data_IF_081084879103
#
_entry.id   IF_081084879103
#
_cell.length_a   1.000
_cell.length_b   1.000
_cell.length_c   1.000
_cell.angle_alpha   90.00
_cell.angle_beta   90.00
_cell.angle_gamma   90.00
#
_symmetry.space_group_name_H-M   'P 1'
#
loop_
_entity.id
_entity.type
_entity.pdbx_description
1 polymer ?
#
# COMPACT_ATOMS: atom_id res chain seq x y z
N UNK A 1 26.35 37.41 -11.40
CA UNK A 1 26.92 36.29 -11.27
C UNK A 1 25.97 35.49 -12.26
N UNK A 2 27.65 34.84 -13.53
CA UNK A 2 26.71 34.08 -14.50
C UNK A 2 26.41 32.73 -13.38
N UNK A 3 25.41 32.34 -14.33
CA UNK A 3 24.49 31.10 -14.08
C UNK A 3 25.50 29.99 -14.04
N UNK A 4 26.42 30.02 -14.63
CA UNK A 4 27.58 28.72 -14.31
C UNK A 4 28.24 28.47 -13.06
N UNK A 5 28.27 29.84 -12.23
CA UNK A 5 28.95 29.94 -10.91
C UNK A 5 28.33 29.90 -9.93
N UNK A 6 27.05 29.68 -10.19
CA UNK A 6 25.66 29.18 -8.83
C UNK A 6 26.56 27.87 -7.89
N UNK A 7 27.20 27.96 -7.17
CA UNK A 7 27.06 26.29 -6.29
C UNK A 7 26.44 27.03 -4.75
N UNK A 8 25.69 25.78 -4.30
CA UNK A 8 25.74 25.64 -3.08
C UNK A 8 26.46 24.89 -1.83
N UNK A 9 26.36 24.86 -0.75
CA UNK A 9 27.53 24.29 0.03
C UNK A 9 26.54 23.01 0.23
N UNK A 10 27.44 22.01 -0.01
CA UNK A 10 26.71 20.73 0.34
C UNK A 10 27.60 19.89 1.64
N UNK A 11 28.61 20.56 2.01
CA UNK A 11 29.29 19.86 3.22
C UNK A 11 28.45 20.39 4.65
N UNK A 12 28.00 21.56 4.35
CA UNK A 12 27.71 22.36 5.54
C UNK A 12 26.39 22.03 5.93
N UNK A 13 24.87 22.84 6.60
CA UNK A 13 24.17 22.51 6.69
C UNK A 13 23.36 23.51 6.00
N UNK A 14 22.09 23.52 5.88
CA UNK A 14 21.16 24.13 5.12
C UNK A 14 20.60 25.25 5.39
N UNK A 15 21.34 25.62 6.59
CA UNK A 15 21.08 27.11 7.75
C UNK A 15 22.61 27.68 7.25
N UNK A 16 23.75 27.32 6.82
CA UNK A 16 24.86 27.82 6.86
C UNK A 16 24.82 29.04 5.97
N UNK A 17 25.38 30.23 6.07
CA UNK A 17 25.72 31.32 5.58
C UNK A 17 25.45 31.49 4.32
N UNK A 18 26.34 30.43 3.69
CA UNK A 18 26.28 30.49 2.41
C UNK A 18 25.14 29.98 1.75
N UNK A 19 24.87 29.23 2.40
CA UNK A 19 23.03 28.29 1.62
C UNK A 19 22.24 30.12 1.59
N UNK A 20 22.01 30.64 3.00
CA UNK A 20 20.95 31.55 3.20
C UNK A 20 21.09 32.77 1.84
N UNK A 21 22.53 32.59 1.62
CA UNK A 21 23.07 34.08 0.26
C UNK A 21 22.57 33.23 -0.63
N UNK A 22 23.31 32.26 -0.75
CA UNK A 22 22.75 31.24 -2.23
C UNK A 22 20.96 31.84 -2.58
N UNK A 23 20.49 31.62 -1.37
CA UNK A 23 18.99 31.52 -1.63
C UNK A 23 18.76 32.75 -2.09
N UNK A 24 18.82 33.62 -1.41
CA UNK A 24 18.47 35.33 -1.99
C UNK A 24 18.82 35.96 -2.63
N UNK A 25 19.68 35.32 -3.15
CA UNK A 25 20.42 35.52 -5.27
C UNK A 25 19.30 34.38 -5.71
N UNK A 26 18.50 33.54 -5.56
CA UNK A 26 18.21 32.55 -6.28
C UNK A 26 16.58 32.82 -6.30
N UNK A 27 15.95 33.35 -5.37
CA UNK A 27 15.04 33.35 -5.44
C UNK A 27 14.30 34.93 -6.23
N UNK A 28 14.95 36.09 -6.33
CA UNK A 28 14.76 36.83 -7.90
C UNK A 28 14.92 36.29 -8.91
N UNK A 29 15.87 35.64 -9.14
CA UNK A 29 15.72 35.15 -10.39
C UNK A 29 14.58 34.11 -10.76
N UNK A 30 14.45 33.27 -10.10
CA UNK A 30 13.00 32.25 -10.09
C UNK A 30 11.64 33.29 -10.55
N UNK A 31 11.42 34.64 -9.25
CA UNK A 31 10.33 35.21 -9.72
C UNK A 31 10.59 35.79 -11.11
N UNK A 32 12.01 36.37 -11.39
CA UNK A 32 11.87 36.78 -13.11
C UNK A 32 11.53 36.34 -14.15
N UNK A 33 12.40 34.65 -13.91
CA UNK A 33 11.86 33.83 -14.92
C UNK A 33 10.50 33.25 -15.21
N UNK A 34 10.06 33.03 -13.99
CA UNK A 34 8.43 32.47 -14.08
C UNK A 34 7.69 33.45 -13.98
N UNK A 35 7.80 34.85 -14.10
CA UNK A 35 6.97 36.16 -14.27
C UNK A 35 6.32 36.04 -12.61
N UNK A 36 6.80 35.50 -11.70
CA UNK A 36 6.16 35.73 -10.32
C UNK A 36 6.07 37.30 -9.81
N UNK A 37 4.68 37.72 -9.55
CA UNK A 37 5.40 39.29 -8.15
C UNK A 37 5.82 38.87 -7.48
N UNK A 38 6.57 40.26 -7.67
CA UNK A 38 7.70 40.66 -6.16
C UNK A 38 6.59 41.37 -5.01
N UNK A 39 6.35 39.83 -4.41
CA UNK A 39 5.55 40.27 -2.94
C UNK A 39 6.66 39.23 -1.81
N UNK A 40 6.34 39.93 -0.86
CA UNK A 40 7.01 39.18 0.53
C UNK A 40 6.79 38.26 0.82
N UNK A 41 5.06 37.62 0.28
CA UNK A 41 4.81 36.48 0.21
C UNK A 41 5.63 35.44 -0.45
N UNK A 42 5.34 35.47 -1.89
CA UNK A 42 5.99 34.93 -2.73
C UNK A 42 7.43 34.77 -2.57
N UNK A 43 8.24 35.51 -2.11
CA UNK A 43 9.30 35.78 -2.19
C UNK A 43 10.06 34.48 -1.00
N UNK A 44 9.07 34.62 0.30
CA UNK A 44 9.06 33.92 1.54
C UNK A 44 8.83 32.25 1.34
N UNK A 45 7.88 32.45 0.18
CA UNK A 45 7.47 30.74 -0.60
C UNK A 45 9.05 30.28 -1.18
N UNK A 46 9.37 30.88 -2.05
CA UNK A 46 10.50 30.75 -2.59
C UNK A 46 11.51 30.04 -1.89
N UNK A 47 11.86 30.90 -1.29
CA UNK A 47 13.25 30.90 0.10
C UNK A 47 12.84 29.39 0.64
N UNK A 48 11.46 29.37 0.84
CA UNK A 48 11.49 28.07 2.16
C UNK A 48 11.67 27.01 1.35
N UNK A 49 10.88 26.73 -0.02
CA UNK A 49 11.07 25.37 -0.84
C UNK A 49 12.04 25.36 -1.37
N UNK A 50 13.45 26.30 -1.70
CA UNK A 50 14.84 26.14 -1.71
C UNK A 50 15.21 25.53 -0.33
N UNK A 51 14.95 25.82 0.60
CA UNK A 51 15.75 25.63 1.82
C UNK A 51 15.34 24.13 2.14
N UNK A 52 14.06 23.93 1.74
CA UNK A 52 13.18 22.75 1.77
C UNK A 52 14.04 21.39 0.78
N UNK A 53 14.12 22.03 -0.10
CA UNK A 53 14.93 21.42 -1.38
C UNK A 53 16.50 20.85 -0.85
N UNK A 54 17.68 21.74 -0.60
CA UNK A 54 18.59 21.80 -0.23
C UNK A 54 18.84 20.81 0.81
N UNK A 55 18.21 20.27 1.92
CA UNK A 55 18.29 19.43 2.85
C UNK A 55 17.95 17.65 1.59
N UNK A 56 17.21 18.39 0.94
CA UNK A 56 17.39 16.93 -0.19
C UNK A 56 18.78 16.94 -1.33
N UNK A 57 19.01 17.81 -1.39
CA UNK A 57 20.35 18.14 -2.26
C UNK A 57 21.65 17.51 -1.07
N UNK A 58 21.59 17.89 0.29
CA UNK A 58 22.72 17.68 0.83
C UNK A 58 22.38 15.98 1.42
N UNK A 59 21.37 15.39 1.49
CA UNK A 59 20.73 14.35 2.01
C UNK A 59 21.85 13.05 0.45
N UNK A 60 21.10 13.69 -0.29
CA UNK A 60 21.99 12.79 -1.78
C UNK A 60 23.33 12.82 -2.09
N UNK A 61 23.76 14.21 -1.90
CA UNK A 61 25.10 14.01 -1.68
C UNK A 61 26.01 13.70 -0.66
N UNK A 62 25.34 13.37 0.37
CA UNK A 62 25.81 12.43 1.25
C UNK A 62 25.64 10.91 1.02
N UNK A 63 24.54 11.01 0.42
CA UNK A 63 24.28 9.30 -0.04
C UNK A 63 25.29 9.06 -0.99
N UNK A 64 25.47 9.76 -2.07
CA UNK A 64 26.66 9.48 -2.82
C UNK A 64 27.55 9.29 -2.75
N UNK A 65 28.15 10.09 -1.46
CA UNK A 65 29.37 10.08 -1.23
C UNK A 65 29.74 8.81 -0.04
N UNK A 66 29.00 8.29 0.08
CA UNK A 66 29.25 7.18 0.80
C UNK A 66 30.20 6.13 0.06
N UNK A 67 30.92 5.01 1.22
CA UNK A 67 31.34 4.25 0.32
C UNK A 67 30.37 2.58 0.14
N UNK A 68 30.65 2.37 -0.94
CA UNK A 68 29.71 1.00 -1.69
C UNK A 68 29.24 0.29 -0.39
N UNK A 69 30.49 0.26 0.72
CA UNK A 69 29.81 -0.94 2.00
C UNK A 69 28.98 -0.35 2.90
N UNK A 70 29.15 0.99 2.75
CA UNK A 70 27.92 1.88 4.08
C UNK A 70 27.23 1.86 3.16
N UNK A 71 26.50 2.07 1.83
CA UNK A 71 25.68 1.83 0.92
C UNK A 71 24.63 0.47 1.23
N UNK A 72 25.38 -0.49 0.98
CA UNK A 72 24.97 -1.74 1.28
C UNK A 72 24.78 -2.14 2.47
N UNK A 73 25.10 -1.42 3.35
CA UNK A 73 24.74 -1.48 5.00
C UNK A 73 23.82 -1.22 5.33
N UNK A 74 23.60 0.29 4.53
CA UNK A 74 21.93 0.88 5.13
C UNK A 74 21.17 0.42 4.24
N UNK A 75 21.25 0.08 3.10
CA UNK A 75 20.22 -1.08 2.38
C UNK A 75 19.39 -1.98 2.68
N UNK A 76 20.95 -3.07 3.54
CA UNK A 76 20.38 -3.88 4.33
C UNK A 76 19.91 -3.53 5.66
N UNK A 77 19.72 -2.48 6.44
CA UNK A 77 19.25 -2.18 7.33
C UNK A 77 18.11 -1.92 6.71
N UNK A 78 17.81 -0.92 6.44
CA UNK A 78 16.43 -0.55 5.47
C UNK A 78 15.57 -1.70 5.20
N UNK A 79 15.57 -2.57 4.09
CA UNK A 79 15.29 -3.79 3.99
C UNK A 79 14.75 -4.69 5.84
N UNK A 80 15.98 -4.60 6.59
CA UNK A 80 15.28 -5.39 7.82
C UNK A 80 14.28 -4.49 8.62
N UNK A 81 14.63 -3.35 8.20
CA UNK A 81 13.71 -2.31 8.64
C UNK A 81 11.62 -2.72 8.53
N UNK A 82 11.67 -2.62 6.98
CA UNK A 82 11.09 -3.11 6.22
C UNK A 82 10.29 -4.10 5.77
N UNK A 83 10.60 -5.16 6.16
CA UNK A 83 10.55 -6.95 6.60
C UNK A 83 10.10 -6.50 8.37
N UNK A 84 10.36 -5.95 8.98
CA UNK A 84 10.19 -5.62 10.37
C UNK A 84 8.57 -5.22 10.18
N UNK A 85 8.85 -3.85 9.79
CA UNK A 85 7.48 -3.05 9.90
C UNK A 85 6.04 -4.28 9.39
N UNK A 86 6.78 -4.69 7.85
CA UNK A 86 5.49 -5.41 7.21
C UNK A 86 5.11 -6.75 8.04
N UNK A 87 5.89 -7.50 9.41
CA UNK A 87 5.70 -8.78 10.00
C UNK A 87 3.84 -7.47 10.71
N UNK A 88 4.96 -6.89 11.56
CA UNK A 88 4.14 -5.84 12.49
C UNK A 88 2.78 -5.27 11.92
N UNK A 89 2.24 -5.18 10.60
CA UNK A 89 1.04 -4.46 9.89
C UNK A 89 0.19 -5.62 9.67
N UNK A 90 0.92 -6.69 9.07
CA UNK A 90 0.04 -8.53 8.96
C UNK A 90 0.05 -8.66 10.36
N UNK A 91 0.10 -8.81 11.51
CA UNK A 91 -0.36 -8.84 12.82
C UNK A 91 -1.42 -7.70 13.41
N UNK A 92 -1.09 -6.57 13.08
CA UNK A 92 -2.20 -5.93 13.20
C UNK A 92 -3.18 -5.98 12.48
N UNK A 93 -3.43 -6.40 11.10
CA UNK A 93 -4.44 -7.01 10.17
C UNK A 93 -4.94 -8.12 10.64
N UNK A 94 -4.43 -8.82 11.13
CA UNK A 94 -5.00 -10.29 11.94
C UNK A 94 -5.42 -10.45 13.16
N UNK A 95 -4.72 -9.52 14.12
CA UNK A 95 -5.76 -9.14 15.42
C UNK A 95 -6.83 -8.43 15.06
N UNK A 96 -7.31 -6.93 14.09
CA UNK A 96 -8.25 -5.99 13.90
C UNK A 96 -9.49 -6.93 13.24
N UNK A 97 -9.10 -7.94 12.32
CA UNK A 97 -10.60 -8.99 11.94
C UNK A 97 -10.67 -9.95 13.08
N UNK A 98 -9.34 -10.62 13.88
CA UNK A 98 -9.92 -11.17 15.02
C UNK A 98 -11.33 -10.67 16.34
N UNK A 99 -10.84 -9.61 16.40
CA UNK A 99 -11.54 -8.86 17.12
C UNK A 99 -12.84 -8.25 16.92
N UNK A 100 -13.22 -7.88 15.45
CA UNK A 100 -14.05 -8.23 14.76
C UNK A 100 -15.05 -8.49 15.00
N UNK A 101 -14.34 -10.34 14.06
CA UNK A 101 -14.93 -11.39 14.81
C UNK A 101 -15.56 -11.21 16.39
N UNK A 102 -14.68 -11.61 17.21
CA UNK A 102 -15.46 -11.37 18.68
C UNK A 102 -16.39 -11.06 18.91
N UNK A 103 -16.00 -9.31 18.24
CA UNK A 103 -17.40 -8.33 18.98
C UNK A 103 -18.49 -8.36 17.77
N UNK A 104 -18.84 -9.13 16.84
CA UNK A 104 -19.79 -9.24 16.10
C UNK A 104 -20.18 -10.95 15.96
N UNK A 105 -21.61 -10.85 16.84
CA UNK A 105 -21.89 -12.47 16.97
C UNK A 105 -22.47 -13.33 15.90
N UNK A 106 -22.48 -12.46 14.44
CA UNK A 106 -22.57 -13.10 13.37
C UNK A 106 -21.36 -13.39 12.76
N UNK A 107 -20.17 -12.98 13.23
CA UNK A 107 -18.96 -13.96 12.87
C UNK A 107 -18.16 -14.74 13.81
N UNK A 108 -18.95 -15.17 15.13
CA UNK A 108 -18.60 -16.12 15.76
C UNK A 108 -18.21 -17.02 15.63
N UNK A 109 -18.61 -17.97 14.90
CA UNK A 109 -18.53 -19.02 14.31
C UNK A 109 -17.53 -19.53 13.02
N UNK A 110 -16.85 -18.08 12.32
CA UNK A 110 -16.00 -17.98 11.60
C UNK A 110 -14.09 -17.58 12.39
N UNK A 111 -14.89 -17.49 13.45
CA UNK A 111 -12.98 -17.19 13.92
C UNK A 111 -12.14 -18.79 14.18
N UNK A 112 -12.87 -19.89 14.31
CA UNK A 112 -11.77 -21.13 14.47
C UNK A 112 -10.83 -20.94 13.14
N UNK A 113 -11.71 -20.66 12.04
CA UNK A 113 -10.68 -20.96 10.89
C UNK A 113 -10.23 -19.85 10.73
N UNK A 114 -10.62 -18.11 11.41
CA UNK A 114 -9.43 -17.13 11.09
C UNK A 114 -8.19 -17.46 11.59
N UNK A 115 -8.37 -18.10 13.08
CA UNK A 115 -6.93 -18.50 13.61
C UNK A 115 -6.25 -19.53 12.99
N UNK A 116 -6.62 -20.61 12.74
CA UNK A 116 -6.36 -21.54 11.32
C UNK A 116 -5.76 -20.85 10.71
N UNK A 117 -5.92 -20.16 9.69
CA UNK A 117 -5.62 -19.16 9.00
C UNK A 117 -4.45 -19.07 9.41
N UNK A 118 -4.16 -18.17 10.46
CA UNK A 118 -3.58 -17.32 11.27
C UNK A 118 -2.84 -15.71 10.66
N UNK A 119 -1.53 -15.10 11.02
CA UNK A 119 -1.20 -13.98 10.50
C UNK A 119 -0.29 -14.45 9.07
N UNK A 120 0.40 -15.60 9.10
CA UNK A 120 0.64 -15.84 7.18
C UNK A 120 0.08 -15.67 6.28
N UNK A 121 -1.71 -15.79 6.22
CA UNK A 121 -2.13 -15.71 5.41
C UNK A 121 -2.84 -14.63 4.98
N UNK A 122 -2.59 -13.70 6.10
CA UNK A 122 -2.98 -11.87 5.86
C UNK A 122 -2.18 -11.09 5.20
N UNK A 123 -3.16 -10.82 4.23
CA UNK A 123 -2.67 -9.85 2.87
C UNK A 123 -1.47 -8.80 3.22
N UNK A 124 -0.61 -8.73 2.53
CA UNK A 124 0.08 -7.42 2.66
C UNK A 124 0.04 -6.32 1.90
N UNK A 125 -0.11 -4.94 2.52
CA UNK A 125 -0.08 -4.12 1.50
C UNK A 125 1.50 -3.48 1.33
N UNK A 126 1.71 -3.51 0.13
CA UNK A 126 2.43 -3.42 -0.73
C UNK A 126 2.58 -1.22 -0.86
N UNK A 127 3.29 -0.91 0.01
CA UNK A 127 3.23 1.10 -0.84
C UNK A 127 4.47 0.96 -2.01
N UNK A 128 3.84 1.49 -3.03
CA UNK A 128 4.25 2.00 -4.13
C UNK A 128 4.53 3.34 -3.57
N UNK A 129 5.62 3.60 -4.13
CA UNK A 129 6.26 4.87 -3.64
C UNK A 129 6.02 5.36 -4.71
N UNK A 130 5.65 5.78 -5.48
CA UNK A 130 5.11 6.98 -6.62
C UNK A 130 6.29 8.00 -6.54
N UNK A 131 7.14 8.44 -7.96
CA UNK A 131 7.86 9.64 -8.19
C UNK A 131 7.19 10.69 -7.15
N UNK A 132 7.62 11.22 -6.77
CA UNK A 132 7.43 12.87 -6.05
C UNK A 132 6.14 13.50 -6.37
N UNK A 133 5.49 13.23 -7.23
CA UNK A 133 4.60 13.64 -7.20
C UNK A 133 2.40 13.32 -7.44
N UNK A 134 3.20 11.94 -7.19
CA UNK A 134 1.62 10.64 -7.19
C UNK A 134 1.75 10.40 -6.06
N UNK A 135 0.54 10.30 -5.76
CA UNK A 135 -0.43 10.00 -4.14
C UNK A 135 0.11 8.28 -3.82
N UNK A 136 0.47 8.28 -2.83
CA UNK A 136 0.68 7.24 -2.27
C UNK A 136 -0.42 5.91 -2.52
N UNK A 137 0.44 4.86 -3.31
CA UNK A 137 -1.13 4.22 -3.71
C UNK A 137 -0.92 2.73 -2.90
N UNK A 138 -1.58 2.32 -2.42
CA UNK A 138 -1.22 0.85 -1.49
C UNK A 138 -2.01 -0.49 -2.33
N UNK A 139 -1.04 -1.02 -2.53
CA UNK A 139 -1.34 -2.03 -3.77
C UNK A 139 -1.68 -3.56 -2.35
N UNK A 140 -2.37 -4.27 -2.81
CA UNK A 140 -2.86 -5.14 -2.12
C UNK A 140 -2.51 -6.50 -2.51
N UNK A 141 -1.42 -7.03 -2.17
CA UNK A 141 -0.74 -8.08 -2.41
C UNK A 141 -1.51 -9.54 -1.79
N UNK A 142 -2.15 -10.28 -2.62
CA UNK A 142 -2.88 -11.78 -1.75
C UNK A 142 -1.49 -12.71 -2.50
N UNK A 143 -1.59 -13.92 -1.40
CA UNK A 143 -0.53 -14.79 -1.44
C UNK A 143 -1.21 -15.68 -3.41
N UNK A 144 -0.49 -16.06 -3.64
CA UNK A 144 -1.09 -17.17 -5.17
C UNK A 144 -1.34 -18.35 -4.64
N UNK A 145 -1.29 -19.32 -3.47
CA UNK A 145 -1.26 -20.30 -2.94
C UNK A 145 -2.87 -20.01 -2.37
N UNK A 146 -3.43 -18.94 -2.20
CA UNK A 146 -4.86 -18.86 -1.51
C UNK A 146 -5.94 -18.81 -2.19
N UNK A 147 -6.75 -19.33 -1.97
CA UNK A 147 -8.06 -19.14 -3.17
C UNK A 147 -8.70 -17.88 -2.84
N UNK A 148 -8.81 -17.42 -4.19
CA UNK A 148 -9.98 -16.23 -4.04
C UNK A 148 -11.38 -16.09 -2.71
N UNK A 149 -12.11 -17.00 -2.60
CA UNK A 149 -12.89 -17.05 -1.60
C UNK A 149 -12.69 -16.77 -0.50
N UNK A 150 -11.76 -17.52 0.04
CA UNK A 150 -10.66 -16.89 0.86
C UNK A 150 -10.03 -15.58 1.33
N UNK A 151 -9.78 -15.05 0.08
CA UNK A 151 -9.65 -13.24 0.03
C UNK A 151 -11.14 -12.10 0.09
N UNK A 152 -12.35 -13.24 -0.49
CA UNK A 152 -13.59 -12.19 -0.28
C UNK A 152 -13.95 -12.47 1.14
N UNK A 153 -13.85 -13.87 1.74
CA UNK A 153 -13.86 -14.07 2.79
C UNK A 153 -13.61 -13.16 4.06
N UNK A 154 -12.42 -13.06 3.93
CA UNK A 154 -11.70 -12.08 4.65
C UNK A 154 -11.72 -10.71 4.82
N UNK A 155 -12.06 -10.26 3.73
CA UNK A 155 -12.97 -8.81 3.37
C UNK A 155 -14.24 -8.37 4.05
N UNK A 156 -14.65 -9.74 4.17
CA UNK A 156 -16.22 -9.75 4.99
C UNK A 156 -15.75 -8.79 6.36
N UNK A 157 -14.36 -9.14 7.21
CA UNK A 157 -14.16 -8.97 8.40
C UNK A 157 -13.65 -7.44 8.10
N UNK A 158 -13.25 -7.00 7.08
CA UNK A 158 -12.80 -5.82 6.92
C UNK A 158 -14.00 -4.62 6.81
N UNK A 159 -14.65 -5.21 5.68
CA UNK A 159 -16.39 -4.47 5.67
C UNK A 159 -16.81 -4.24 7.32
N UNK A 160 -16.76 -5.06 7.51
CA UNK A 160 -17.95 -5.04 9.06
C UNK A 160 -16.84 -4.06 9.95
N UNK A 161 -15.55 -4.21 10.15
CA UNK A 161 -14.79 -3.55 10.95
C UNK A 161 -14.71 -1.44 10.36
N UNK A 162 -15.08 -1.80 8.69
CA UNK A 162 -15.61 -0.63 8.30
C UNK A 162 -16.86 -0.10 8.68
N UNK A 163 -17.98 -0.47 8.62
CA UNK A 163 -19.13 -0.01 9.41
C UNK A 163 -19.11 0.30 10.62
N UNK A 164 -18.38 -0.37 11.82
CA UNK A 164 -18.81 -0.56 12.83
C UNK A 164 -17.47 0.77 13.27
N UNK A 165 -16.58 1.26 12.52
CA UNK A 165 -15.92 2.48 13.05
C UNK A 165 -16.59 3.56 12.24
N UNK A 166 -17.48 3.86 11.54
CA UNK A 166 -18.38 4.40 10.74
C UNK A 166 -19.61 4.77 11.62
N UNK A 167 -20.06 3.81 12.56
CA UNK A 167 -20.87 3.87 13.72
C UNK A 167 -20.50 4.57 14.61
N UNK A 168 -18.74 4.17 15.09
CA UNK A 168 -18.73 4.52 16.69
C UNK A 168 -18.58 6.11 16.34
N UNK A 169 -18.13 7.47 17.45
CA UNK A 169 -17.98 8.56 17.85
C UNK A 169 -16.53 8.70 16.56
N UNK A 170 -16.61 9.74 16.01
CA UNK A 170 -15.32 10.19 15.29
C UNK A 170 -14.06 10.19 16.09
N UNK A 171 -13.05 9.12 16.42
CA UNK A 171 -12.15 9.44 16.72
C UNK A 171 -10.83 9.87 15.83
N UNK A 172 -10.09 10.69 16.43
CA UNK A 172 -9.10 11.10 15.93
C UNK A 172 -8.06 10.81 15.37
N UNK A 173 -7.83 10.74 13.82
CA UNK A 173 -6.77 9.74 13.32
C UNK A 173 -7.37 10.04 11.69
N UNK A 174 -6.32 9.21 10.69
CA UNK A 174 -6.39 9.76 9.21
C UNK A 174 -7.63 8.87 8.87
N UNK A 175 -7.99 9.11 8.49
CA UNK A 175 -9.30 8.29 7.27
C UNK A 175 -8.48 7.06 6.61
N UNK A 176 -9.28 5.96 6.60
CA UNK A 176 -8.88 4.40 5.77
C UNK A 176 -7.80 5.02 4.41
N UNK A 177 -7.08 5.02 3.98
CA UNK A 177 -5.93 4.85 3.08
C UNK A 177 -6.57 4.10 1.74
N UNK A 178 -7.16 4.90 0.84
CA UNK A 178 -7.65 3.86 -0.27
C UNK A 178 -6.59 3.09 -0.82
N UNK A 179 -7.00 1.99 -1.39
CA UNK A 179 -6.18 0.82 -1.63
C UNK A 179 -6.99 0.37 -3.32
N UNK A 180 -5.26 0.02 -3.82
CA UNK A 180 -5.73 -0.65 -4.95
C UNK A 180 -5.98 -2.24 -5.26
N UNK A 181 -6.83 -3.24 -5.30
CA UNK A 181 -6.88 -4.51 -5.51
C UNK A 181 -5.66 -4.61 -7.05
N UNK A 182 -4.86 -4.80 -6.83
CA UNK A 182 -3.93 -5.73 -8.57
C UNK A 182 -4.60 -6.71 -9.28
N UNK A 183 -4.70 -6.65 -9.90
CA UNK A 183 -5.11 -8.35 -10.65
C UNK A 183 -3.79 -9.21 -10.88
N UNK A 184 -2.96 -9.22 -10.53
CA UNK A 184 -1.81 -10.14 -9.96
C UNK A 184 -1.57 -10.21 -8.83
N UNK A 185 -1.89 -11.40 -8.44
CA UNK A 185 -1.81 -12.36 -6.61
C UNK A 185 0.03 -12.26 -6.65
N UNK A 186 0.91 -11.73 -5.70
CA UNK A 186 1.93 -12.00 -5.25
C UNK A 186 2.59 -13.40 -5.19
N UNK A 187 3.79 -13.31 -6.25
CA UNK A 187 4.57 -14.83 -5.97
C UNK A 187 5.09 -15.35 -4.83
N UNK A 188 4.93 -15.05 -3.57
CA UNK A 188 5.68 -14.63 -2.59
C UNK A 188 4.50 -14.58 -1.13
N UNK A 189 4.88 -16.19 -0.57
CA UNK A 189 4.47 -15.94 0.82
C UNK A 189 4.83 -17.33 0.83
N UNK A 190 4.48 -18.04 2.42
CA UNK A 190 4.63 -19.30 2.69
C UNK A 190 3.23 -19.57 2.69
N UNK A 191 3.02 -21.26 2.00
CA UNK A 191 1.56 -21.92 2.23
C UNK A 191 1.64 -22.13 3.69
N UNK A 192 0.20 -21.60 4.39
CA UNK A 192 0.32 -22.44 5.79
C UNK A 192 -0.40 -23.29 5.20
N UNK A 193 0.38 -24.83 6.33
CA UNK A 193 -0.08 -25.85 6.12
C UNK A 193 -1.37 -26.70 7.18
N UNK A 194 -1.78 -27.59 6.61
CA UNK A 194 -3.01 -28.43 7.56
C UNK A 194 -4.09 -27.80 6.99
N UNK A 195 -4.43 -26.56 6.14
CA UNK A 195 -5.48 -25.83 5.71
C UNK A 195 -6.30 -27.07 5.35
N UNK A 196 -8.46 -26.82 5.19
CA UNK A 196 -9.18 -27.19 4.44
C UNK A 196 -8.65 -27.06 2.97
N UNK A 197 -8.66 -28.20 1.97
CA UNK A 197 -8.47 -28.08 0.61
C UNK A 197 -9.22 -26.74 -0.07
N UNK A 198 -10.45 -26.36 0.27
CA UNK A 198 -10.98 -25.08 -0.27
C UNK A 198 -10.04 -23.94 0.18
N UNK A 199 -9.30 -23.80 1.18
CA UNK A 199 -8.77 -22.77 1.47
C UNK A 199 -7.24 -22.55 0.20
N UNK A 200 -7.01 -23.72 -0.34
CA UNK A 200 -5.72 -23.46 -1.44
C UNK A 200 -6.16 -23.40 -2.61
N UNK A 201 -5.80 -22.21 -3.48
CA UNK A 201 -6.33 -22.07 -5.18
C UNK A 201 -5.66 -23.26 -5.52
N UNK A 202 -6.70 -23.95 -6.73
CA UNK A 202 -6.87 -25.23 -7.17
C UNK A 202 -5.68 -25.24 -8.09
N UNK A 203 -5.18 -24.35 -8.75
CA UNK A 203 -4.29 -24.03 -9.83
C UNK A 203 -2.74 -24.46 -9.10
N UNK A 204 -2.34 -23.47 -8.19
CA UNK A 204 -1.37 -23.38 -7.12
C UNK A 204 -1.20 -24.89 -6.84
N UNK A 205 -2.14 -25.32 -6.18
CA UNK A 205 -2.02 -26.96 -5.57
C UNK A 205 -1.50 -27.67 -6.51
N UNK A 206 -2.27 -27.82 -7.87
CA UNK A 206 -1.81 -28.56 -9.17
C UNK A 206 0.14 -28.37 -9.28
N UNK A 207 0.23 -26.90 -9.42
CA UNK A 207 1.22 -26.94 -10.17
C UNK A 207 2.73 -27.00 -9.33
N UNK A 208 1.94 -26.68 -7.88
CA UNK A 208 3.41 -26.94 -6.99
C UNK A 208 2.67 -28.84 -6.18
N UNK A 209 2.71 -29.93 -7.02
CA UNK A 209 2.61 -31.08 -6.27
C UNK A 209 3.76 -31.42 -4.93
N UNK A 210 4.90 -31.14 -5.48
CA UNK A 210 5.94 -31.36 -4.41
C UNK A 210 5.85 -30.64 -3.42
N UNK A 211 4.98 -29.31 -3.29
CA UNK A 211 4.96 -28.49 -1.75
C UNK A 211 3.63 -28.85 -1.38
N UNK A 212 2.86 -29.81 -1.97
CA UNK A 212 1.73 -30.20 -1.46
C UNK A 212 1.76 -31.40 -0.53
N UNK A 213 3.19 -31.55 0.01
CA UNK A 213 3.54 -32.96 1.38
C UNK A 213 4.03 -31.94 2.30
N UNK A 214 4.30 -30.82 1.98
CA UNK A 214 4.76 -29.79 2.76
C UNK A 214 3.77 -28.88 3.35
N UNK A 215 2.65 -29.22 2.68
CA UNK A 215 1.42 -28.30 2.87
C UNK A 215 0.56 -28.94 3.41
N UNK A 216 0.14 -30.25 3.59
CA UNK A 216 -0.89 -31.83 3.03
C UNK A 216 -2.14 -31.02 3.79
N UNK A 217 -2.62 -30.52 2.33
CA UNK A 217 -4.05 -30.09 2.45
C UNK A 217 -5.01 -31.05 3.18
N UNK A 218 -6.24 -30.98 4.32
CA UNK A 218 -7.07 -31.45 4.42
C UNK A 218 -8.25 -31.83 3.80
N UNK A 219 -8.07 -32.73 2.73
CA UNK A 219 -8.74 -33.57 1.86
C UNK A 219 -10.52 -33.80 2.27
N UNK A 220 -10.43 -34.28 3.60
CA UNK A 220 -11.75 -34.72 3.84
C UNK A 220 -12.78 -33.90 4.63
N UNK A 221 -11.82 -32.58 5.03
CA UNK A 221 -12.52 -31.55 5.42
C UNK A 221 -12.87 -30.68 4.06
N UNK A 222 -13.87 -30.18 4.08
CA UNK A 222 -14.61 -28.38 3.43
C UNK A 222 -15.13 -27.72 4.28
N UNK A 223 -14.16 -26.44 4.83
CA UNK A 223 -14.38 -25.21 5.08
C UNK A 223 -16.01 -24.61 3.97
N UNK A 224 -16.85 -24.06 4.43
CA UNK A 224 -17.38 -22.86 3.48
C UNK A 224 -17.07 -21.26 4.22
N UNK A 225 -16.11 -21.08 3.22
CA UNK A 225 -15.77 -19.62 2.92
C UNK A 225 -16.72 -18.90 2.69
N UNK A 226 -18.23 -18.89 2.34
CA UNK A 226 -19.15 -18.18 2.05
C UNK A 226 -19.69 -17.50 3.29
N UNK A 227 -19.42 -16.09 3.27
CA UNK A 227 -19.90 -15.04 4.61
C UNK A 227 -21.73 -15.40 4.49
N UNK A 228 -22.14 -15.89 5.33
CA UNK A 228 -23.80 -16.38 6.00
C UNK A 228 -24.36 -14.97 5.56
N UNK A 229 -25.55 -15.15 5.13
CA UNK A 229 -26.52 -14.46 4.39
C UNK A 229 -26.92 -12.98 5.32
N UNK A 230 -26.52 -13.19 6.64
CA UNK A 230 -26.97 -11.98 7.36
C UNK A 230 -25.91 -11.20 7.67
N UNK A 231 -24.62 -11.41 7.45
CA UNK A 231 -23.52 -10.85 7.17
C UNK A 231 -23.08 -9.88 5.99
N UNK A 232 -23.74 -10.73 4.79
CA UNK A 232 -23.82 -10.05 3.55
C UNK A 232 -24.87 -9.06 3.54
N UNK A 233 -26.18 -9.34 4.41
CA UNK A 233 -27.08 -8.29 4.15
C UNK A 233 -26.48 -7.29 5.13
N UNK A 234 -25.91 -7.27 6.41
CA UNK A 234 -25.23 -6.14 6.83
C UNK A 234 -23.92 -5.15 5.87
N UNK A 235 -23.04 -5.87 4.93
CA UNK A 235 -22.59 -5.63 4.26
C UNK A 235 -23.03 -5.09 3.13
N UNK A 236 -23.84 -5.22 2.60
CA UNK A 236 -24.50 -4.90 1.34
C UNK A 236 -25.81 -3.81 1.83
N UNK A 237 -26.09 -4.07 2.95
CA UNK A 237 -27.48 -2.71 3.10
C UNK A 237 -26.88 -1.36 3.29
N UNK A 238 -24.95 -1.20 3.94
CA UNK A 238 -24.87 0.37 4.20
C UNK A 238 -23.88 0.80 3.15
N UNK A 239 -24.55 0.55 1.52
CA UNK A 239 -23.26 1.19 0.90
C UNK A 239 -21.40 0.39 0.67
N UNK A 240 -21.52 -0.55 -0.08
CA UNK A 240 -20.29 -0.94 -0.71
C UNK A 240 -19.75 -0.31 -2.40
N UNK A 241 -20.96 0.93 -2.39
CA UNK A 241 -20.30 1.56 -3.64
C UNK A 241 -19.18 2.26 -4.05
N UNK A 242 -18.91 2.83 -2.54
CA UNK A 242 -17.86 4.31 -2.81
C UNK A 242 -15.92 3.99 -2.55
N UNK A 243 -15.34 2.30 -2.95
CA UNK A 243 -14.69 1.87 -2.62
C UNK A 243 -14.52 1.27 -4.20
N UNK A 244 -14.94 0.94 -5.12
CA UNK A 244 -14.70 0.02 -6.36
C UNK A 244 -15.63 0.70 -7.84
N UNK A 245 -16.11 1.45 -8.07
CA UNK A 245 -16.54 1.46 -8.87
C UNK A 245 -16.12 1.99 -10.23
N UNK A 246 -14.17 1.80 -10.08
CA UNK A 246 -13.71 1.96 -11.39
C UNK A 246 -12.65 0.37 -11.84
N UNK A 247 -13.55 -0.56 -11.63
CA UNK A 247 -13.05 -2.01 -12.94
C UNK A 247 -14.03 -1.57 -13.61
N UNK A 248 -14.54 -1.71 -14.96
CA UNK A 248 -14.61 -1.99 -16.14
C UNK A 248 -16.22 -2.00 -16.28
N UNK A 249 -16.92 -1.16 -17.16
CA UNK A 249 -17.76 -1.46 -18.47
C UNK A 249 -17.28 -0.95 -19.90
N UNK A 250 -16.34 -1.64 -20.28
CA UNK A 250 -16.44 -1.49 -21.89
C UNK A 250 -15.54 -2.66 -22.50
N UNK A 251 -16.66 -3.51 -22.57
CA UNK A 251 -16.76 -4.68 -23.30
C UNK A 251 -17.62 -4.41 -25.18
N UNK A 252 -17.16 -3.97 -25.98
CA UNK A 252 -17.27 -4.32 -27.25
C UNK A 252 -18.34 -4.30 -27.61
N UNK A 253 -18.60 -3.46 -28.79
CA UNK A 253 -19.36 -3.24 -29.89
C UNK A 253 -19.23 -2.70 -30.75
N UNK A 254 -18.04 -3.40 -31.64
CA UNK A 254 -17.53 -2.98 -33.21
C UNK A 254 -17.86 -3.53 -34.55
N UNK A 255 -19.31 -4.04 -34.35
CA UNK A 255 -19.99 -4.40 -35.84
C UNK A 255 -19.40 -3.65 -36.88
N UNK A 256 -18.82 -4.54 -37.95
CA UNK A 256 -17.97 -4.04 -39.55
C UNK A 256 -19.65 -3.15 -40.11
N UNK A 257 -19.63 -2.25 -40.85
CA UNK A 257 -20.09 -1.97 -42.17
C UNK A 257 -18.83 -1.51 -42.97
N UNK A 258 -18.60 -2.27 -43.72
CA UNK A 258 -17.60 -1.89 -45.22
C UNK A 258 -18.65 -2.11 -46.14
N UNK A 259 -19.26 -1.32 -46.97
CA UNK A 259 -19.99 -1.47 -48.26
C UNK A 259 -19.06 -0.18 -48.98
N UNK A 260 -19.01 -0.51 -50.01
CA UNK A 260 -18.10 -0.20 -51.36
C UNK A 260 -19.39 0.76 -51.88
N UNK A 261 -18.64 2.05 -52.19
CA UNK A 261 -18.42 2.54 -53.69
C UNK A 261 -17.56 4.18 -53.44
#
# INVERSE_FOLDING_TARGET
MSEQNFRIDVRGTRASAWNKSAARVFAPIVMRNEGYRDTHETRHLILSAFTAHMDTLIRRFRHLNKSKEEQESLESQARRRSRKYQVYLVAQLFLRRHRTGIRLPLLHDQIPMLEELGIDTMSCDESERGTVDVETRYRISSPDWRADKVTQWLRTFDSAYHISRKLAPPKAGAPPRVRYAPTAKSKGGRAVPDLPVSAYNSNWLQEHQQQRYDVAPRADETYDFTPGTAVMELVSSRHFQDTFSHVSFAATSSQRLRTSN
#
